data_IF_258883812912
#
_entry.id   IF_258883812912
#
_cell.length_a   1.000
_cell.length_b   1.000
_cell.length_c   1.000
_cell.angle_alpha   90.00
_cell.angle_beta   90.00
_cell.angle_gamma   90.00
#
_symmetry.space_group_name_H-M   'P 1'
#
loop_
_entity.id
_entity.type
_entity.pdbx_description
1 polymer ?
#
# COMPACT_ATOMS: atom_id res chain seq x y z
N UNK A 1 -5.16 15.59 10.28
CA UNK A 1 -4.68 14.84 9.15
C UNK A 1 -5.74 13.72 9.22
N UNK A 2 -6.05 13.13 8.51
CA UNK A 2 -7.75 12.48 8.17
C UNK A 2 -7.19 10.82 7.74
N UNK A 3 -8.03 9.84 8.04
CA UNK A 3 -7.64 7.84 8.00
C UNK A 3 -8.92 7.75 7.54
N UNK A 4 -9.12 6.62 6.52
CA UNK A 4 -10.20 6.20 6.38
C UNK A 4 -9.87 4.79 6.40
N UNK A 5 -11.32 4.37 6.88
CA UNK A 5 -11.32 3.23 7.00
C UNK A 5 -12.42 2.50 5.87
N UNK A 6 -12.39 1.46 5.41
CA UNK A 6 -12.78 0.94 4.45
C UNK A 6 -13.00 -0.58 4.39
N UNK A 7 -14.18 -1.52 4.10
CA UNK A 7 -14.19 -2.57 4.03
C UNK A 7 -13.88 -3.07 2.78
N UNK A 8 -13.15 -4.00 2.44
CA UNK A 8 -12.91 -4.09 0.89
C UNK A 8 -12.50 -5.65 0.93
N UNK A 9 -13.25 -6.31 -0.13
CA UNK A 9 -12.99 -7.54 -0.92
C UNK A 9 -11.83 -7.71 -0.77
N UNK A 10 -11.10 -8.81 -0.59
CA UNK A 10 -9.40 -9.20 0.11
C UNK A 10 -8.70 -10.57 -0.94
N UNK A 11 -10.06 -11.42 -0.59
CA UNK A 11 -10.01 -12.85 -1.49
C UNK A 11 -9.19 -12.52 -2.94
N UNK A 12 -8.52 -13.86 -3.52
CA UNK A 12 -8.13 -13.83 -4.82
C UNK A 12 -9.35 -14.17 -6.08
N UNK A 13 -10.47 -14.65 -5.29
CA UNK A 13 -11.70 -15.06 -5.94
C UNK A 13 -12.46 -14.00 -6.69
N UNK A 14 -13.31 -14.24 -7.78
CA UNK A 14 -13.96 -12.93 -7.96
C UNK A 14 -14.99 -12.73 -6.61
N UNK A 15 -14.90 -11.45 -6.89
CA UNK A 15 -16.06 -10.77 -5.57
C UNK A 15 -17.59 -10.80 -5.78
N UNK A 16 -18.16 -11.79 -4.94
CA UNK A 16 -19.20 -11.74 -5.12
C UNK A 16 -20.32 -10.90 -5.18
N UNK A 17 -20.10 -9.55 -4.86
CA UNK A 17 -20.87 -8.10 -4.73
C UNK A 17 -19.90 -7.19 -5.17
N UNK A 18 -19.96 -5.61 -3.95
CA UNK A 18 -18.98 -4.52 -4.32
C UNK A 18 -17.74 -4.69 -3.89
N UNK A 19 -16.68 -4.31 -4.47
CA UNK A 19 -15.26 -4.18 -3.81
C UNK A 19 -15.19 -3.47 -2.64
N UNK A 20 -15.99 -2.70 -2.08
CA UNK A 20 -15.99 -1.51 -1.12
C UNK A 20 -16.92 -1.61 -0.64
N UNK A 21 -17.44 -1.96 0.71
CA UNK A 21 -19.50 -2.70 0.98
C UNK A 21 -19.28 -0.78 2.35
N UNK A 22 -18.34 -0.26 2.54
CA UNK A 22 -18.43 0.86 3.55
C UNK A 22 -17.32 1.54 3.10
N UNK A 23 -17.15 2.85 3.47
CA UNK A 23 -15.99 3.66 3.46
C UNK A 23 -16.17 5.25 4.50
N UNK A 24 -15.19 4.91 5.55
CA UNK A 24 -15.54 6.82 6.63
C UNK A 24 -14.27 7.01 6.70
N UNK A 25 -14.38 8.37 6.61
CA UNK A 25 -13.08 8.96 7.18
C UNK A 25 -13.41 9.51 8.46
N UNK A 26 -12.25 9.67 9.26
CA UNK A 26 -11.75 9.67 10.63
C UNK A 26 -10.66 10.49 11.12
N UNK A 27 -10.63 11.47 12.12
CA UNK A 27 -9.51 11.97 12.19
C UNK A 27 -8.43 10.92 12.77
N UNK A 28 -7.07 11.27 12.67
CA UNK A 28 -5.55 10.39 12.90
C UNK A 28 -6.01 10.10 14.46
N UNK A 29 -5.30 8.69 14.34
CA UNK A 29 -5.46 8.51 15.36
C UNK A 29 -6.96 7.58 16.43
N UNK A 30 -8.23 8.23 15.58
CA UNK A 30 -9.15 7.30 15.55
C UNK A 30 -8.85 5.69 15.67
N UNK A 31 -9.70 5.03 16.57
CA UNK A 31 -10.04 3.47 16.22
C UNK A 31 -10.71 3.40 15.18
N UNK A 32 -11.18 2.09 14.74
CA UNK A 32 -12.22 1.82 13.72
C UNK A 32 -13.64 2.33 14.17
N UNK A 33 -13.94 3.14 12.74
CA UNK A 33 -15.84 3.73 13.19
C UNK A 33 -16.69 2.46 13.37
N UNK A 34 -17.74 2.51 14.24
CA UNK A 34 -18.62 0.86 13.89
C UNK A 34 -19.44 1.54 13.16
N UNK A 35 -19.73 1.98 12.07
CA UNK A 35 -20.10 1.60 10.66
C UNK A 35 -19.66 0.52 9.97
N UNK A 36 -17.96 0.47 9.88
CA UNK A 36 -17.11 -0.53 9.45
C UNK A 36 -17.56 -1.45 10.22
N UNK A 37 -17.33 -1.59 11.84
CA UNK A 37 -17.49 -2.94 12.49
C UNK A 37 -18.35 -3.57 12.34
N UNK A 38 -19.64 -2.84 12.59
CA UNK A 38 -20.72 -3.58 12.88
C UNK A 38 -20.84 -4.18 11.51
N UNK A 39 -20.61 -4.10 9.92
CA UNK A 39 -20.95 -4.43 8.42
C UNK A 39 -19.59 -5.52 8.34
N UNK A 40 -18.67 -5.89 9.47
CA UNK A 40 -17.40 -6.88 9.51
C UNK A 40 -18.11 -8.43 9.48
N UNK A 41 -18.29 -9.25 8.86
CA UNK A 41 -18.09 -10.71 9.61
C UNK A 41 -16.97 -11.26 9.32
N UNK A 42 -16.41 -12.33 10.10
CA UNK A 42 -15.74 -12.98 9.82
C UNK A 42 -15.89 -14.04 8.84
N UNK A 43 -14.87 -14.67 7.77
CA UNK A 43 -14.94 -15.25 7.50
C UNK A 43 -15.56 -15.08 5.65
N UNK A 44 -16.15 -13.93 5.70
CA UNK A 44 -16.99 -13.51 4.58
C UNK A 44 -16.07 -13.16 3.75
N UNK A 45 -14.69 -12.57 3.46
CA UNK A 45 -13.90 -12.73 2.45
C UNK A 45 -13.17 -10.78 2.52
N UNK A 46 -13.95 -10.10 3.25
CA UNK A 46 -14.13 -8.60 3.34
C UNK A 46 -12.83 -8.87 4.43
N UNK A 47 -12.33 -7.27 4.47
CA UNK A 47 -10.88 -7.05 5.46
C UNK A 47 -11.34 -5.38 5.57
N UNK A 48 -11.05 -4.97 6.61
CA UNK A 48 -11.13 -3.84 7.40
C UNK A 48 -9.75 -2.87 7.05
N UNK A 49 -9.67 -2.29 6.40
CA UNK A 49 -8.62 -1.10 5.41
C UNK A 49 -8.17 -0.03 6.02
N UNK A 50 -7.02 0.06 6.15
CA UNK A 50 -6.91 1.49 6.69
C UNK A 50 -5.92 2.67 5.52
N UNK A 51 -6.49 3.50 5.28
CA UNK A 51 -5.62 4.51 4.41
C UNK A 51 -5.50 5.21 4.84
N UNK A 52 -3.96 6.16 4.92
CA UNK A 52 -3.87 7.58 5.11
C UNK A 52 -3.65 8.56 4.18
N UNK A 53 -5.15 8.95 4.47
CA UNK A 53 -5.09 10.44 3.49
C UNK A 53 -4.07 11.85 3.84
N UNK A 54 -3.46 11.77 3.02
CA UNK A 54 -2.42 12.73 2.87
C UNK A 54 -2.74 13.83 1.38
N UNK A 55 -3.04 15.16 2.09
CA UNK A 55 -3.16 16.40 0.57
C UNK A 55 -1.95 16.53 0.02
N UNK A 56 -0.84 16.28 0.47
CA UNK A 56 0.66 15.68 -0.05
C UNK A 56 0.44 15.32 -1.76
N UNK A 57 0.81 15.81 -3.11
CA UNK A 57 0.74 14.98 -4.16
C UNK A 57 1.63 14.35 -3.86
N UNK A 58 1.53 13.37 -4.77
CA UNK A 58 2.39 12.17 -4.81
C UNK A 58 3.67 12.31 -5.65
N UNK A 59 4.61 11.81 -4.58
CA UNK A 59 6.04 12.58 -4.85
C UNK A 59 6.02 11.54 -6.46
N UNK A 60 6.49 12.06 -7.44
CA UNK A 60 6.70 11.32 -8.74
C UNK A 60 8.17 11.67 -8.89
N UNK A 61 9.13 10.77 -9.28
CA UNK A 61 10.72 11.01 -9.28
C UNK A 61 10.41 11.58 -10.97
N UNK A 62 11.82 12.67 -10.64
CA UNK A 62 12.27 12.74 -12.11
C UNK A 62 13.01 11.53 -12.59
N UNK A 63 12.87 11.95 -14.18
CA UNK A 63 13.46 10.80 -15.24
C UNK A 63 15.02 9.95 -14.78
N UNK A 64 15.75 11.21 -14.21
CA UNK A 64 16.83 11.65 -13.82
C UNK A 64 17.20 10.91 -12.49
N UNK A 65 16.46 11.04 -11.62
CA UNK A 65 16.25 10.38 -10.13
C UNK A 65 16.22 8.42 -10.69
N UNK A 66 14.84 8.52 -11.35
CA UNK A 66 14.74 6.95 -11.49
C UNK A 66 15.46 6.12 -12.80
N UNK A 67 16.81 6.79 -13.72
CA UNK A 67 17.81 6.29 -14.41
C UNK A 67 18.70 5.96 -13.18
N UNK A 68 18.88 6.86 -12.47
CA UNK A 68 20.00 6.95 -11.24
C UNK A 68 19.91 5.59 -10.13
N UNK A 69 18.82 5.38 -9.90
CA UNK A 69 18.51 4.21 -9.03
C UNK A 69 18.60 2.87 -10.14
N UNK A 70 18.24 3.01 -11.17
CA UNK A 70 17.81 1.38 -12.06
C UNK A 70 19.31 1.13 -12.63
N UNK A 71 20.54 2.53 -12.49
CA UNK A 71 22.14 2.18 -12.46
C UNK A 71 22.63 1.33 -11.27
N UNK A 72 21.94 2.06 -10.18
CA UNK A 72 22.61 1.57 -8.49
C UNK A 72 22.05 -0.09 -8.62
N UNK A 73 20.58 -0.50 -9.43
CA UNK A 73 19.98 -1.75 -9.08
C UNK A 73 21.36 -2.79 -9.84
N UNK A 74 21.60 -1.97 -11.15
CA UNK A 74 22.26 -2.61 -11.86
C UNK A 74 23.67 -3.29 -11.27
N UNK A 75 24.17 -1.76 -10.64
CA UNK A 75 25.45 -2.50 -10.04
C UNK A 75 25.55 -3.43 -8.94
N UNK A 76 24.45 -3.08 -8.27
CA UNK A 76 24.37 -4.33 -6.82
C UNK A 76 23.50 -5.67 -7.46
N UNK A 77 23.38 -5.74 -8.56
CA UNK A 77 23.35 -7.48 -9.55
C UNK A 77 24.43 -7.83 -9.96
N UNK A 78 24.96 -6.71 -10.35
CA UNK A 78 26.06 -7.43 -11.26
C UNK A 78 26.97 -7.85 -9.80
N UNK A 79 27.24 -6.69 -9.03
CA UNK A 79 28.15 -7.35 -7.56
C UNK A 79 27.49 -8.56 -6.79
N UNK A 80 26.56 -8.95 -7.03
CA UNK A 80 25.78 -9.94 -6.09
C UNK A 80 26.63 -11.16 -6.77
N UNK A 81 26.23 -11.12 -8.13
CA UNK A 81 26.96 -12.47 -9.10
C UNK A 81 28.09 -12.90 -10.00
N UNK A 82 28.87 -11.38 -9.94
CA UNK A 82 30.03 -11.77 -10.38
C UNK A 82 30.95 -10.14 -9.54
N UNK A 83 31.05 -10.53 -8.20
CA UNK A 83 31.39 -9.35 -7.08
C UNK A 83 33.22 -9.18 -8.27
N UNK A 84 32.54 -7.60 -8.46
CA UNK A 84 34.49 -7.15 -8.82
C UNK A 84 35.06 -7.37 -7.62
N UNK A 85 36.05 -8.73 -7.95
CA UNK A 85 37.53 -8.13 -6.27
C UNK A 85 37.83 -6.42 -6.55
N UNK A 86 38.12 -5.67 -5.19
CA UNK A 86 38.59 -4.63 -5.02
C UNK A 86 40.15 -5.30 -4.82
N UNK A 87 40.64 -4.78 -6.17
CA UNK A 87 42.05 -4.51 -5.84
C UNK A 87 42.25 -3.41 -5.07
N UNK A 88 42.98 -3.94 -3.79
CA UNK A 88 43.42 -2.94 -3.02
C UNK A 88 45.11 -2.36 -3.24
#
# INVERSE_FOLDING_TARGET
>A
MKWRYSLRWKLPYPCPGEHELVSEVVEAGQPAPASVMSRWVAGAGYAVCLDFISDRPVRRWSEERKAAVRRRNLEKRINRHAPRKRII
#
